data_IF_177562597181
#
_entry.id   IF_177562597181
#
_cell.length_a   1.000
_cell.length_b   1.000
_cell.length_c   1.000
_cell.angle_alpha   90.00
_cell.angle_beta   90.00
_cell.angle_gamma   90.00
#
_symmetry.space_group_name_H-M   'P 1'
#
loop_
_entity.id
_entity.type
_entity.pdbx_description
1 polymer ?
#
# COMPACT_ATOMS: atom_id res chain seq x y z
N UNK A 1 14.47 18.74 -7.83
CA UNK A 1 15.02 18.16 -8.35
C UNK A 1 13.98 16.52 -7.61
N UNK A 2 13.03 16.44 -8.26
CA UNK A 2 12.17 15.12 -8.18
C UNK A 2 12.98 13.82 -8.35
N UNK A 3 13.19 13.07 -7.12
CA UNK A 3 14.10 11.71 -7.23
C UNK A 3 12.79 10.97 -7.32
N UNK A 4 12.17 10.44 -8.24
CA UNK A 4 11.33 9.30 -8.54
C UNK A 4 12.58 8.17 -7.90
N UNK A 5 11.98 7.75 -6.59
CA UNK A 5 12.96 6.52 -6.35
C UNK A 5 12.51 5.36 -6.64
N UNK A 6 12.89 4.73 -7.52
CA UNK A 6 12.88 3.01 -8.45
C UNK A 6 13.45 2.18 -7.31
N UNK A 7 11.86 1.15 -7.08
CA UNK A 7 12.74 0.19 -6.06
C UNK A 7 14.04 -0.51 -6.80
N UNK A 8 14.69 -1.21 -5.88
CA UNK A 8 16.02 -2.18 -5.86
C UNK A 8 15.72 -3.12 -7.04
N UNK A 9 16.97 -3.23 -8.48
CA UNK A 9 16.30 -4.13 -9.17
C UNK A 9 17.73 -4.66 -9.63
N UNK A 10 17.07 -6.04 -10.39
CA UNK A 10 18.13 -6.76 -10.45
C UNK A 10 19.56 -6.45 -11.40
N UNK A 11 19.41 -5.39 -11.73
CA UNK A 11 20.72 -4.68 -12.18
C UNK A 11 21.80 -3.95 -11.47
N UNK A 12 20.74 -3.79 -10.40
CA UNK A 12 21.49 -2.84 -8.81
C UNK A 12 22.24 -3.68 -7.78
N UNK A 13 21.83 -5.13 -8.04
CA UNK A 13 22.34 -6.17 -7.65
C UNK A 13 23.39 -7.25 -7.81
N UNK A 14 23.32 -7.14 -9.03
CA UNK A 14 24.56 -7.53 -10.22
C UNK A 14 25.65 -6.30 -10.15
N UNK A 15 24.97 -5.16 -10.10
CA UNK A 15 26.29 -4.23 -10.44
C UNK A 15 27.15 -3.60 -9.18
N UNK A 16 26.62 -4.55 -7.69
CA UNK A 16 27.60 -4.56 -6.49
C UNK A 16 28.46 -5.83 -6.09
N UNK A 17 29.09 -5.87 -4.97
CA UNK A 17 29.97 -6.92 -4.68
C UNK A 17 29.07 -7.90 -3.90
N UNK A 18 29.02 -9.21 -4.05
CA UNK A 18 28.73 -9.86 -2.79
C UNK A 18 28.81 -9.58 -1.60
N UNK A 19 27.73 -9.79 -0.28
CA UNK A 19 27.58 -8.95 0.57
C UNK A 19 27.44 -7.42 0.62
N UNK A 20 27.34 -6.75 -0.57
CA UNK A 20 26.99 -5.54 0.21
C UNK A 20 25.41 -5.24 0.32
N UNK A 21 25.61 -3.89 1.26
CA UNK A 21 24.05 -3.78 1.87
C UNK A 21 23.32 -2.40 0.60
N UNK A 22 22.58 -2.49 0.54
CA UNK A 22 21.22 -2.05 -0.30
C UNK A 22 20.59 -1.24 0.50
N UNK A 23 20.59 -0.06 0.35
CA UNK A 23 19.24 0.57 1.29
C UNK A 23 18.62 1.38 0.13
N UNK A 24 17.27 1.46 0.02
CA UNK A 24 16.59 2.54 -0.74
C UNK A 24 15.13 2.18 -0.23
N UNK A 25 14.77 3.35 -0.41
CA UNK A 25 12.82 4.15 -0.39
C UNK A 25 12.42 2.98 -1.26
N UNK A 26 10.48 2.38 -0.53
CA UNK A 26 9.97 1.35 -1.45
C UNK A 26 9.05 1.83 -0.52
N UNK A 27 8.16 2.05 -1.80
CA UNK A 27 6.76 2.65 -2.19
C UNK A 27 5.79 1.87 -3.28
N UNK A 28 4.70 1.99 -2.55
CA UNK A 28 3.51 1.64 -3.61
C UNK A 28 2.97 2.79 -4.56
N UNK A 29 1.77 2.55 -5.35
CA UNK A 29 0.58 3.33 -5.98
C UNK A 29 -0.10 3.53 -4.93
N UNK A 30 -0.44 2.72 -4.04
CA UNK A 30 -1.66 2.66 -2.52
C UNK A 30 -1.51 3.72 -1.83
N UNK A 31 -0.30 4.14 -1.47
CA UNK A 31 -0.67 5.52 -0.12
C UNK A 31 0.92 6.21 -0.55
N UNK A 32 0.76 7.34 0.02
CA UNK A 32 1.90 8.54 0.73
C UNK A 32 2.75 7.69 1.35
N UNK A 33 2.81 6.24 2.03
CA UNK A 33 3.38 5.79 3.04
C UNK A 33 4.74 5.22 2.35
N UNK A 34 6.02 5.42 3.11
CA UNK A 34 6.91 5.34 2.14
C UNK A 34 8.02 4.26 3.12
N UNK A 35 8.34 3.46 2.73
CA UNK A 35 9.11 2.42 3.56
C UNK A 35 10.52 2.24 2.72
N UNK A 36 11.50 1.66 4.00
CA UNK A 36 12.78 1.91 3.50
C UNK A 36 12.84 0.47 3.35
N UNK A 37 13.32 -0.12 2.19
CA UNK A 37 14.29 -1.87 2.37
C UNK A 37 15.54 -1.86 2.19
N UNK A 38 15.87 -2.51 3.41
CA UNK A 38 17.33 -2.74 3.36
C UNK A 38 17.84 -4.06 2.92
N UNK A 39 18.77 -4.16 2.33
CA UNK A 39 18.59 -5.61 1.40
C UNK A 39 20.08 -6.08 1.23
N UNK A 40 21.16 -7.45 1.90
CA UNK A 40 21.76 -7.64 1.03
C UNK A 40 22.37 -8.64 0.49
N UNK A 41 23.13 -8.59 -0.30
CA UNK A 41 23.77 -9.25 -1.62
C UNK A 41 24.11 -10.67 -1.38
N UNK A 42 23.69 -11.45 -1.91
CA UNK A 42 23.81 -13.07 -1.28
C UNK A 42 25.42 -13.68 -1.77
N UNK A 43 26.04 -13.90 -1.26
CA UNK A 43 27.36 -14.73 -1.74
C UNK A 43 27.98 -15.36 -2.98
N UNK A 44 26.80 -15.93 -3.62
CA UNK A 44 27.24 -16.11 -4.68
C UNK A 44 26.54 -14.20 -5.90
N UNK A 45 26.54 -13.71 -5.39
CA UNK A 45 25.81 -12.50 -6.35
C UNK A 45 24.91 -12.18 -7.18
N UNK A 46 24.01 -13.21 -7.11
CA UNK A 46 22.57 -13.59 -8.02
C UNK A 46 21.34 -12.93 -6.95
N UNK A 47 21.12 -12.94 -5.72
CA UNK A 47 20.09 -12.37 -5.24
C UNK A 47 20.65 -10.77 -4.22
N UNK A 48 19.82 -10.52 -3.59
CA UNK A 48 19.60 -9.60 -2.48
C UNK A 48 18.50 -9.87 -1.50
N UNK A 49 18.59 -10.16 -0.53
CA UNK A 49 17.60 -10.33 0.62
C UNK A 49 17.44 -9.62 1.77
N UNK A 50 16.43 -9.17 2.28
CA UNK A 50 16.25 -7.99 3.48
C UNK A 50 15.04 -7.73 3.45
N UNK A 51 14.89 -6.44 4.69
CA UNK A 51 13.15 -6.54 5.60
C UNK A 51 12.96 -5.10 4.84
N UNK A 52 12.29 -4.78 4.97
CA UNK A 52 11.42 -3.62 5.36
C UNK A 52 11.13 -2.71 6.69
N UNK A 53 11.39 -1.69 6.48
CA UNK A 53 11.39 -1.16 7.86
C UNK A 53 10.07 0.10 7.60
N UNK A 54 9.71 1.06 8.29
CA UNK A 54 9.04 2.26 8.30
C UNK A 54 9.77 3.11 9.00
N UNK A 55 9.65 4.86 8.51
CA UNK A 55 10.55 5.74 8.89
C UNK A 55 9.62 6.48 9.85
N UNK A 56 10.58 6.45 11.07
CA UNK A 56 9.65 7.53 12.38
C UNK A 56 8.42 8.31 11.80
N UNK A 57 8.67 8.93 10.68
CA UNK A 57 7.92 10.01 10.05
C UNK A 57 7.83 9.79 8.63
N UNK A 58 6.54 9.97 8.16
CA UNK A 58 6.53 9.93 6.82
C UNK A 58 7.12 11.21 6.06
N UNK A 59 7.72 11.36 5.10
CA UNK A 59 7.68 12.78 4.37
C UNK A 59 6.37 13.44 4.24
N UNK A 60 6.74 14.79 3.88
CA UNK A 60 5.68 15.92 3.50
C UNK A 60 4.77 15.20 2.37
N UNK A 61 3.49 15.26 2.45
CA UNK A 61 2.93 14.83 1.24
C UNK A 61 3.52 15.61 -0.41
N UNK A 62 3.73 14.66 -1.14
CA UNK A 62 4.38 15.36 -2.58
C UNK A 62 2.55 16.01 -3.11
N UNK A 63 1.59 16.96 -2.86
CA UNK A 63 1.01 17.55 -2.97
C UNK A 63 -0.37 16.63 -2.92
N UNK A 64 -1.66 17.32 -2.35
CA UNK A 64 -2.33 16.37 -2.84
C UNK A 64 -3.54 16.41 -4.14
N UNK A 65 -3.37 15.41 -4.81
CA UNK A 65 -4.35 15.92 -5.62
C UNK A 65 -5.92 16.28 -5.34
N UNK A 66 -6.29 17.11 -5.56
CA UNK A 66 -7.75 17.29 -5.78
C UNK A 66 -8.88 15.96 -5.45
N UNK A 67 -9.53 15.56 -4.42
CA UNK A 67 -10.15 14.26 -4.67
C UNK A 67 -11.22 14.28 -6.14
N UNK A 68 -10.92 13.56 -6.69
CA UNK A 68 -12.19 13.09 -7.84
C UNK A 68 -12.88 13.90 -7.71
N UNK A 69 -13.55 14.44 -8.64
CA UNK A 69 -14.62 15.22 -8.68
C UNK A 69 -15.86 14.14 -9.40
N UNK A 70 -16.61 13.62 -7.94
CA UNK A 70 -17.67 12.47 -8.41
C UNK A 70 -18.64 12.66 -7.34
N UNK A 71 -19.90 13.04 -7.83
CA UNK A 71 -20.92 12.71 -7.13
C UNK A 71 -21.67 11.20 -6.66
N UNK A 72 -21.04 10.73 -5.54
CA UNK A 72 -20.89 9.58 -4.52
C UNK A 72 -22.53 9.55 -4.97
N UNK A 73 -23.03 10.17 -4.70
CA UNK A 73 -24.87 9.92 -4.09
C UNK A 73 -25.60 9.42 -5.26
N UNK A 74 -25.14 10.37 -6.54
CA UNK A 74 -25.57 9.18 -7.66
C UNK A 74 -25.35 8.33 -8.49
N UNK A 75 -23.60 8.17 -8.35
CA UNK A 75 -23.11 7.81 -9.36
C UNK A 75 -22.02 6.39 -8.67
N UNK A 76 -22.90 6.01 -7.31
CA UNK A 76 -22.07 4.71 -6.95
C UNK A 76 -23.19 4.35 -5.98
N UNK A 77 -22.94 2.69 -5.38
CA UNK A 77 -23.96 1.53 -5.13
C UNK A 77 -23.22 2.11 -3.64
N UNK A 78 -24.17 2.09 -2.55
CA UNK A 78 -24.42 2.31 -0.92
C UNK A 78 -24.31 1.31 -0.45
N UNK A 79 -22.90 1.20 0.35
CA UNK A 79 -23.21 -0.17 1.61
C UNK A 79 -22.21 0.71 2.79
N UNK A 80 -22.22 -0.10 3.87
CA UNK A 80 -21.49 0.26 5.07
C UNK A 80 -20.60 -1.18 5.45
N UNK A 81 -19.25 -0.46 5.87
CA UNK A 81 -18.58 -1.65 6.65
C UNK A 81 -18.40 -0.76 8.03
N UNK A 82 -17.96 -2.17 9.06
CA UNK A 82 -17.58 -1.80 10.55
C UNK A 82 -15.95 -1.63 10.39
N UNK A 83 -15.23 -1.42 9.83
CA UNK A 83 -13.73 -1.20 9.73
C UNK A 83 -14.24 0.25 10.12
N UNK A 84 -13.34 0.68 10.89
CA UNK A 84 -12.38 1.91 11.57
C UNK A 84 -11.42 2.55 11.05
N UNK A 85 -11.34 3.72 10.78
CA UNK A 85 -10.12 4.31 10.40
C UNK A 85 -8.61 3.92 10.87
N UNK A 86 -9.14 3.81 11.66
CA UNK A 86 -7.63 3.33 12.61
C UNK A 86 -7.01 1.57 12.71
N UNK A 87 -7.88 0.96 12.27
CA UNK A 87 -7.86 -0.17 11.55
C UNK A 87 -7.35 -0.09 9.86
N UNK A 88 -8.21 0.53 9.39
CA UNK A 88 -7.64 0.56 7.63
C UNK A 88 -6.06 1.13 7.79
N UNK A 89 -6.03 2.20 8.68
CA UNK A 89 -4.65 3.13 8.73
C UNK A 89 -3.58 2.10 9.33
N UNK A 90 -3.68 1.99 10.15
CA UNK A 90 -2.42 -0.09 10.53
C UNK A 90 -2.49 -0.89 9.38
N UNK A 91 -3.18 -1.12 8.56
CA UNK A 91 -2.97 -1.96 7.77
C UNK A 91 -2.42 -1.13 6.22
N UNK A 92 -2.10 0.33 6.36
CA UNK A 92 -1.79 0.64 5.32
C UNK A 92 -0.21 -0.03 4.23
N UNK A 93 0.28 -0.57 4.91
CA UNK A 93 1.78 -1.07 4.41
C UNK A 93 1.20 -2.55 3.94
N UNK A 94 0.40 -3.52 4.43
CA UNK A 94 0.48 -4.82 4.06
C UNK A 94 -0.67 -4.39 2.75
N UNK A 95 -1.66 -3.73 2.78
CA UNK A 95 -2.53 -3.03 1.60
C UNK A 95 -1.81 -2.63 0.43
N UNK A 96 -0.88 -1.66 0.83
CA UNK A 96 -0.41 -1.39 -0.53
C UNK A 96 0.16 -2.54 -1.34
N UNK A 97 1.29 -3.55 -0.20
CA UNK A 97 1.41 -5.06 -0.72
C UNK A 97 0.52 -5.97 -1.32
N UNK A 98 -0.83 -6.00 -0.92
CA UNK A 98 -1.89 -6.93 -1.50
C UNK A 98 -2.86 -6.41 -2.51
N UNK A 99 -2.76 -4.80 -2.44
CA UNK A 99 -3.58 -4.52 -3.73
C UNK A 99 -2.61 -3.51 -4.70
N UNK A 100 -3.18 -3.95 -6.46
CA UNK A 100 -2.48 -3.64 -7.08
C UNK A 100 -3.16 -2.30 -7.87
N UNK A 101 -2.69 -1.66 -8.82
CA UNK A 101 -3.32 -0.78 -9.46
C UNK A 101 -4.72 0.26 -8.90
N UNK A 102 -4.38 0.21 -7.60
CA UNK A 102 -5.77 1.22 -6.87
C UNK A 102 -4.18 2.13 -6.06
N UNK A 103 -4.94 3.68 -5.91
CA UNK A 103 -4.56 4.44 -5.24
C UNK A 103 -5.34 5.27 -4.31
N UNK A 104 -4.82 4.96 -3.05
CA UNK A 104 -5.52 5.66 -1.62
C UNK A 104 -5.63 7.13 -1.88
N UNK A 105 -6.42 7.92 -1.37
CA UNK A 105 -6.16 9.52 -1.24
C UNK A 105 -7.08 9.55 0.14
N UNK A 106 -6.65 10.47 1.07
CA UNK A 106 -7.44 10.90 2.07
C UNK A 106 -7.38 12.11 2.05
N UNK A 107 -8.95 12.63 1.85
CA UNK A 107 -9.18 13.74 2.56
C UNK A 107 -8.95 14.48 4.09
N UNK A 108 -8.59 15.77 4.18
CA UNK A 108 -8.51 17.09 5.08
C UNK A 108 -9.94 16.22 6.23
N UNK A 109 -9.71 15.99 7.59
CA UNK A 109 -10.90 15.64 8.38
C UNK A 109 -11.62 16.68 8.29
N UNK A 110 -13.20 16.34 8.84
CA UNK A 110 -14.06 17.39 8.50
C UNK A 110 -14.81 17.53 9.56
N UNK A 111 -15.57 18.34 9.88
CA UNK A 111 -16.19 17.73 11.24
C UNK A 111 -17.20 16.68 11.54
N UNK A 112 -17.65 15.78 10.25
CA UNK A 112 -18.27 14.62 10.11
C UNK A 112 -17.73 13.53 10.19
N UNK A 113 -16.08 13.79 9.59
CA UNK A 113 -15.63 12.43 9.53
C UNK A 113 -14.71 12.67 8.68
N UNK A 114 -13.66 11.85 8.03
CA UNK A 114 -12.83 11.43 6.77
C UNK A 114 -13.36 11.04 5.78
N UNK A 115 -13.14 11.31 4.53
CA UNK A 115 -13.11 10.29 3.23
C UNK A 115 -12.14 9.92 3.07
N UNK A 116 -11.91 8.73 2.95
CA UNK A 116 -10.66 7.77 1.70
C UNK A 116 -11.55 7.26 0.31
N UNK A 117 -10.67 8.19 -0.67
CA UNK A 117 -11.14 7.48 -1.98
C UNK A 117 -9.95 6.25 -2.30
N UNK A 118 -10.61 5.58 -3.27
CA UNK A 118 -9.98 4.55 -3.86
C UNK A 118 -10.13 4.57 -5.11
N UNK A 119 -9.24 4.76 -6.18
CA UNK A 119 -8.99 4.92 -7.50
C UNK A 119 -8.57 4.09 -8.44
N UNK A 120 -8.82 3.67 -8.92
CA UNK A 120 -8.23 2.34 -10.26
C UNK A 120 -6.90 3.15 -10.79
N UNK A 121 -6.27 2.38 -11.19
CA UNK A 121 -4.65 3.35 -12.27
C UNK A 121 -5.78 3.89 -13.32
N UNK A 122 -4.88 4.84 -14.18
CA UNK A 122 -5.11 5.80 -15.39
C UNK A 122 -5.69 4.64 -16.64
N UNK A 123 -7.31 5.49 -16.76
CA UNK A 123 -8.18 3.96 -17.63
C UNK A 123 -8.82 3.15 -16.95
N UNK A 124 -9.25 2.92 -15.92
CA UNK A 124 -9.72 2.55 -14.80
C UNK A 124 -10.85 3.41 -14.46
N UNK A 125 -11.83 3.10 -15.03
CA UNK A 125 -12.99 4.50 -14.17
C UNK A 125 -13.59 3.67 -12.75
N UNK A 126 -13.34 3.19 -11.79
CA UNK A 126 -13.05 2.30 -10.64
C UNK A 126 -12.97 2.98 -9.52
N UNK A 127 -13.69 3.37 -8.72
CA UNK A 127 -13.28 4.20 -7.71
C UNK A 127 -14.24 3.84 -6.95
N UNK A 128 -13.92 4.34 -5.04
CA UNK A 128 -14.56 4.00 -3.99
C UNK A 128 -14.52 5.20 -2.75
N UNK A 129 -15.60 5.43 -2.17
CA UNK A 129 -15.61 6.76 -1.88
C UNK A 129 -15.97 6.29 -0.14
N UNK A 130 -14.83 6.15 1.21
CA UNK A 130 -15.38 5.77 2.37
C UNK A 130 -15.27 6.77 3.57
N UNK A 131 -16.50 7.25 4.05
CA UNK A 131 -16.56 8.26 4.77
C UNK A 131 -16.57 7.54 6.19
N UNK A 132 -15.57 7.46 7.20
CA UNK A 132 -14.96 7.34 8.60
C UNK A 132 -15.60 8.41 9.26
N UNK A 133 -17.11 8.10 10.05
CA UNK A 133 -17.57 9.00 11.06
C UNK A 133 -16.32 9.48 12.12
N UNK A 134 -16.46 10.68 12.58
CA UNK A 134 -16.20 10.95 13.34
C UNK A 134 -17.44 10.86 15.15
N UNK A 135 -18.13 10.52 14.73
CA UNK A 135 -19.03 10.12 16.02
C UNK A 135 -18.72 8.60 16.12
N UNK A 136 -18.75 8.18 17.39
CA UNK A 136 -18.29 6.64 17.60
C UNK A 136 -19.55 5.62 17.78
N UNK A 137 -18.97 4.39 16.87
CA UNK A 137 -20.77 3.92 16.90
C UNK A 137 -20.96 3.96 15.46
N UNK A 138 -20.93 5.09 15.21
CA UNK A 138 -21.75 4.80 13.73
C UNK A 138 -21.10 4.39 12.44
N UNK A 139 -22.07 3.65 11.76
CA UNK A 139 -21.50 2.70 10.63
C UNK A 139 -20.89 3.50 9.72
N UNK A 140 -19.08 3.55 9.15
CA UNK A 140 -18.45 4.11 8.06
C UNK A 140 -19.35 3.22 6.52
N UNK A 141 -19.99 4.91 6.19
CA UNK A 141 -20.47 4.56 4.95
C UNK A 141 -19.83 4.12 3.68
N UNK A 142 -19.73 3.81 2.39
CA UNK A 142 -18.98 3.52 1.43
C UNK A 142 -20.03 3.35 0.34
N UNK A 143 -19.41 4.57 -0.68
CA UNK A 143 -19.97 4.18 -2.08
C UNK A 143 -19.02 4.18 -2.76
N UNK A 144 -19.43 2.98 -4.36
CA UNK A 144 -18.56 2.67 -5.10
C UNK A 144 -18.61 2.46 -6.70
N UNK A 145 -18.24 3.02 -7.51
CA UNK A 145 -18.60 2.62 -8.82
C UNK A 145 -17.57 2.49 -9.59
N UNK A 146 -17.89 1.58 -10.91
CA UNK A 146 -17.47 1.06 -11.87
C UNK A 146 -16.89 -0.27 -12.06
N UNK A 147 -16.36 -0.83 -13.17
CA UNK A 147 -16.32 -2.72 -13.29
C UNK A 147 -15.37 -3.10 -11.90
N UNK A 148 -14.65 -2.55 -10.78
CA UNK A 148 -14.33 -2.75 -9.94
C UNK A 148 -14.84 -2.54 -8.76
N UNK A 149 -15.03 -3.31 -7.63
CA UNK A 149 -15.41 -3.39 -6.19
C UNK A 149 -14.10 -2.55 -4.96
N UNK A 150 -13.46 -1.35 -5.39
CA UNK A 150 -12.38 -1.15 -5.08
C UNK A 150 -12.31 -1.13 -3.61
N UNK A 151 -13.24 -0.65 -2.54
CA UNK A 151 -13.64 -1.06 -1.03
C UNK A 151 -13.89 -2.27 -0.70
N UNK A 152 -14.67 -3.91 -1.87
CA UNK A 152 -14.97 -4.88 -1.31
C UNK A 152 -12.99 -5.49 -1.48
N UNK A 153 -12.72 -4.97 -2.41
CA UNK A 153 -11.07 -5.02 -2.95
C UNK A 153 -10.43 -5.35 -1.70
N UNK A 154 -10.10 -3.88 -1.31
CA UNK A 154 -9.33 -3.47 0.46
C UNK A 154 -9.58 -4.12 1.41
N UNK A 155 -10.81 -4.51 2.06
CA UNK A 155 -11.55 -5.08 3.18
C UNK A 155 -11.09 -6.65 2.75
N UNK A 156 -11.27 -7.32 1.59
CA UNK A 156 -10.89 -8.49 1.42
C UNK A 156 -9.14 -8.67 1.84
N UNK A 157 -8.24 -7.30 1.73
CA UNK A 157 -6.88 -7.57 1.71
C UNK A 157 -6.72 -7.18 3.33
N UNK A 158 -7.45 -5.89 3.96
CA UNK A 158 -7.38 -6.30 5.59
C UNK A 158 -7.85 -6.99 6.21
N UNK A 159 -8.67 -8.31 5.78
CA UNK A 159 -9.28 -9.51 6.36
C UNK A 159 -8.06 -10.47 6.14
N UNK A 160 -7.35 -10.46 4.85
CA UNK A 160 -6.11 -11.49 4.81
C UNK A 160 -5.02 -11.09 5.65
N UNK A 161 -4.69 -9.83 6.39
CA UNK A 161 -3.42 -9.24 7.01
C UNK A 161 -4.06 -9.52 8.30
N UNK A 162 -5.13 -9.00 8.93
CA UNK A 162 -5.86 -9.48 10.13
C UNK A 162 -5.76 -10.80 10.37
N UNK A 163 -6.30 -11.93 8.96
CA UNK A 163 -6.49 -13.31 9.48
C UNK A 163 -4.35 -13.75 9.99
N UNK A 164 -3.49 -12.93 9.25
CA UNK A 164 -2.33 -13.47 9.50
C UNK A 164 -1.80 -12.76 10.59
N UNK A 165 -2.56 -12.55 11.99
CA UNK A 165 -1.91 -11.56 13.55
C UNK A 165 -1.64 -10.99 13.06
N UNK A 166 -2.00 -9.67 11.92
CA UNK A 166 -1.59 -8.08 11.81
C UNK A 166 -0.31 -8.04 12.10
N UNK A 167 0.60 -8.56 11.09
CA UNK A 167 1.77 -8.33 10.80
C UNK A 167 2.46 -7.15 11.11
N UNK A 168 3.70 -6.69 11.46
CA UNK A 168 4.06 -5.54 11.39
C UNK A 168 5.07 -5.38 10.34
N UNK A 169 5.55 -4.01 9.35
CA UNK A 169 6.07 -3.86 8.34
C UNK A 169 7.33 -5.05 8.17
N UNK A 170 7.96 -4.71 9.53
CA UNK A 170 9.46 -5.38 9.39
C UNK A 170 9.42 -6.84 9.29
N UNK A 171 8.40 -7.95 9.71
CA UNK A 171 7.76 -9.01 9.47
C UNK A 171 8.26 -9.19 7.80
N UNK A 172 7.70 -8.16 7.15
CA UNK A 172 7.96 -8.40 5.81
C UNK A 172 9.09 -7.97 5.08
N UNK A 173 9.58 -8.83 4.22
CA UNK A 173 10.93 -9.00 3.48
C UNK A 173 10.55 -8.78 1.59
N UNK A 174 11.87 -8.41 1.48
CA UNK A 174 12.04 -8.41 -0.17
C UNK A 174 13.30 -9.16 -0.67
N UNK A 175 12.84 -9.90 -1.79
CA UNK A 175 14.01 -10.80 -2.90
C UNK A 175 14.60 -10.10 -3.71
N UNK A 176 15.14 -10.19 -4.56
CA UNK A 176 15.59 -9.20 -6.20
C UNK A 176 16.65 -10.41 -6.07
N UNK A 177 16.14 -10.87 -7.57
CA UNK A 177 17.26 -12.00 -8.46
C UNK A 177 16.69 -11.75 -9.70
N UNK A 178 17.17 -12.52 -10.79
CA UNK A 178 17.10 -12.35 -11.84
C UNK A 178 15.75 -12.68 -12.83
N UNK A 179 15.13 -13.22 -12.04
CA UNK A 179 13.17 -13.38 -11.83
C UNK A 179 12.85 -12.04 -11.49
N UNK A 180 13.27 -11.27 -10.70
CA UNK A 180 12.69 -10.35 -9.78
C UNK A 180 12.47 -10.00 -8.70
N UNK A 181 11.78 -8.91 -8.38
CA UNK A 181 10.94 -8.62 -7.11
C UNK A 181 10.18 -9.73 -6.44
N UNK A 182 10.10 -9.90 -5.59
CA UNK A 182 9.59 -11.22 -4.52
C UNK A 182 9.40 -10.46 -2.49
N UNK A 183 7.98 -10.04 -2.96
CA UNK A 183 8.04 -9.76 -1.56
C UNK A 183 7.46 -11.12 -0.42
N UNK A 184 7.71 -11.04 0.27
CA UNK A 184 7.15 -12.11 1.16
C UNK A 184 7.49 -12.10 2.97
N UNK A 185 6.53 -12.91 3.79
CA UNK A 185 5.82 -12.67 4.96
C UNK A 185 6.98 -13.55 5.96
N UNK A 186 7.56 -13.34 6.97
CA UNK A 186 8.69 -13.91 7.76
C UNK A 186 9.79 -14.80 7.59
N UNK A 187 9.45 -15.15 6.02
CA UNK A 187 10.57 -16.47 5.46
C UNK A 187 10.58 -15.74 3.95
N UNK A 188 11.69 -15.89 3.06
CA UNK A 188 11.96 -15.77 1.48
C UNK A 188 10.75 -16.53 1.18
N UNK A 189 10.63 -17.98 1.60
CA UNK A 189 9.63 -19.09 1.03
C UNK A 189 8.54 -18.80 1.06
N UNK A 190 8.15 -17.75 1.84
CA UNK A 190 6.67 -17.41 1.71
C UNK A 190 6.16 -16.16 1.26
N UNK A 191 6.15 -16.13 -0.24
CA UNK A 191 5.67 -15.22 -0.95
C UNK A 191 4.31 -14.71 -0.84
N UNK A 192 4.12 -13.58 -1.06
CA UNK A 192 2.95 -12.66 -0.69
C UNK A 192 2.80 -11.70 -1.75
N UNK A 193 3.65 -11.39 -2.55
CA UNK A 193 3.34 -10.35 -3.56
C UNK A 193 4.64 -10.74 -4.95
N UNK A 194 4.67 -10.98 -6.26
CA UNK A 194 5.84 -10.75 -7.33
C UNK A 194 5.59 -9.34 -7.43
N UNK A 195 6.88 -8.61 -8.25
CA UNK A 195 6.70 -7.22 -8.33
C UNK A 195 6.67 -7.14 -9.50
#
# INVERSE_FOLDING_TARGET
MTAVTRAVTYADVSAVRPGAILVAPWRTPFSEQQALVTLTVAPDGKSAEGRFSLPGRNPDPLGTAPPPAVDVTTLGDISSTRLTEAEFSAATFALGIKLRGIRQQADARRRYGRAIWLQGPDGDPSWACTLFRAEPGLTTLVWQGGPRRLWDEAEAAYGWWAALGEPAPDRFGLTVDGAGGRVWLDEPGNVVRSL
#
